data_IF_242356027233
#
_entry.id   IF_242356027233
#
_cell.length_a   1.000
_cell.length_b   1.000
_cell.length_c   1.000
_cell.angle_alpha   90.00
_cell.angle_beta   90.00
_cell.angle_gamma   90.00
#
_symmetry.space_group_name_H-M   'P 1'
#
loop_
_entity.id
_entity.type
_entity.pdbx_description
1 polymer ?
#
# COMPACT_ATOMS: atom_id res chain seq x y z
N UNK A 1 14.68 17.73 -5.32
CA UNK A 1 14.27 17.54 -4.01
C UNK A 1 12.62 17.23 -3.78
N UNK A 2 11.78 18.34 -3.20
CA UNK A 2 10.45 17.48 -2.71
C UNK A 2 9.61 16.67 -3.48
N UNK A 3 9.28 16.94 -5.26
CA UNK A 3 8.85 15.62 -6.12
C UNK A 3 9.46 14.49 -5.91
N UNK A 4 11.21 14.19 -6.17
CA UNK A 4 12.02 13.53 -6.36
C UNK A 4 12.10 12.53 -4.97
N UNK A 5 11.63 13.18 -3.52
CA UNK A 5 11.80 12.49 -2.41
C UNK A 5 10.64 11.11 -2.21
N UNK A 6 9.39 12.32 -3.17
CA UNK A 6 7.90 11.79 -3.10
C UNK A 6 7.84 10.56 -4.46
N UNK A 7 8.06 10.47 -5.45
CA UNK A 7 8.74 9.80 -6.71
C UNK A 7 9.57 8.18 -5.81
N UNK A 8 10.23 8.44 -5.07
CA UNK A 8 11.10 7.73 -4.04
C UNK A 8 10.28 6.97 -3.48
N UNK A 9 9.35 7.27 -2.70
CA UNK A 9 8.70 6.87 -1.53
C UNK A 9 7.34 6.06 -2.85
N UNK A 10 7.01 6.74 -3.74
CA UNK A 10 5.69 5.73 -4.54
C UNK A 10 6.77 4.37 -5.58
N UNK A 11 7.51 4.57 -5.81
CA UNK A 11 8.60 3.55 -6.05
C UNK A 11 8.76 2.45 -5.06
N UNK A 12 9.76 2.94 -3.52
CA UNK A 12 9.62 2.12 -2.70
C UNK A 12 8.21 1.10 -2.42
N UNK A 13 6.99 1.97 -2.43
CA UNK A 13 5.66 1.52 -1.82
C UNK A 13 5.55 0.54 -3.09
N UNK A 14 5.46 0.89 -4.36
CA UNK A 14 5.51 -0.14 -5.45
C UNK A 14 6.20 -1.44 -5.21
N UNK A 15 7.51 -1.02 -4.87
CA UNK A 15 8.48 -2.07 -5.11
C UNK A 15 8.42 -3.13 -3.47
N UNK A 16 8.17 -2.63 -2.37
CA UNK A 16 7.48 -3.27 -0.89
C UNK A 16 6.46 -3.99 -1.78
N UNK A 17 5.21 -3.75 -2.36
CA UNK A 17 3.96 -4.56 -2.79
C UNK A 17 4.29 -5.97 -3.93
N UNK A 18 5.09 -5.81 -5.02
CA UNK A 18 5.84 -6.11 -5.83
C UNK A 18 6.64 -7.42 -4.58
N UNK A 19 7.29 -7.02 -3.76
CA UNK A 19 7.87 -8.03 -3.22
C UNK A 19 7.19 -8.81 -2.30
N UNK A 20 6.27 -8.16 -1.61
CA UNK A 20 4.80 -9.21 -0.96
C UNK A 20 4.30 -10.21 -1.35
N UNK A 21 3.98 -9.60 -2.94
CA UNK A 21 3.15 -10.44 -3.69
C UNK A 21 3.98 -12.11 -4.41
N UNK A 22 5.49 -11.73 -4.45
CA UNK A 22 6.35 -12.74 -5.00
C UNK A 22 6.57 -13.72 -3.30
N UNK A 23 6.73 -13.04 -2.42
CA UNK A 23 6.48 -13.98 -1.21
C UNK A 23 5.37 -14.72 -0.54
N UNK A 24 4.39 -14.39 -0.60
CA UNK A 24 3.05 -14.61 -0.73
C UNK A 24 3.11 -15.86 -1.83
N UNK A 25 3.14 -15.64 -3.00
CA UNK A 25 3.16 -16.89 -3.91
C UNK A 25 3.68 -18.07 -3.08
N UNK A 26 5.06 -17.63 -2.86
CA UNK A 26 6.10 -18.53 -2.22
C UNK A 26 5.42 -19.13 -0.79
N UNK A 27 4.99 -18.62 -0.52
CA UNK A 27 4.77 -18.98 0.87
C UNK A 27 3.04 -18.19 1.33
N UNK A 28 1.52 -19.48 1.03
CA UNK A 28 0.41 -18.75 0.70
C UNK A 28 -0.32 -18.20 1.90
N UNK A 29 0.55 -18.57 3.33
CA UNK A 29 -0.28 -18.25 4.26
C UNK A 29 0.73 -17.09 5.04
N UNK A 30 1.67 -16.54 4.60
CA UNK A 30 2.63 -15.84 4.73
C UNK A 30 1.96 -14.28 5.50
N UNK A 31 2.21 -14.09 6.92
CA UNK A 31 1.43 -13.37 7.48
C UNK A 31 2.33 -11.84 7.59
N UNK A 32 2.62 -11.23 6.41
CA UNK A 32 3.39 -9.93 6.35
C UNK A 32 2.91 -8.74 5.92
N UNK A 33 3.51 -7.74 6.33
CA UNK A 33 2.69 -6.67 6.01
C UNK A 33 4.33 -5.56 5.52
N UNK A 34 4.00 -4.41 5.20
CA UNK A 34 5.28 -3.42 4.98
C UNK A 34 5.06 -1.82 5.29
N UNK A 35 6.21 -1.21 4.82
CA UNK A 35 6.13 0.27 4.70
C UNK A 35 7.16 0.56 4.15
N UNK A 36 6.72 1.84 3.07
CA UNK A 36 8.39 2.44 2.26
C UNK A 36 8.21 3.53 2.85
N UNK A 37 9.39 4.43 2.95
CA UNK A 37 9.98 5.45 2.84
C UNK A 37 11.08 5.93 1.64
N UNK A 38 11.46 7.40 1.37
CA UNK A 38 12.10 7.33 0.49
C UNK A 38 13.50 6.92 0.03
N UNK A 39 14.19 6.00 1.03
CA UNK A 39 15.39 5.44 1.15
C UNK A 39 15.18 3.75 0.89
N UNK A 40 14.05 3.26 0.77
CA UNK A 40 13.66 2.00 0.63
C UNK A 40 12.33 1.46 1.38
N UNK A 41 12.44 0.54 1.70
CA UNK A 41 11.14 -0.21 2.44
C UNK A 41 11.22 -1.22 3.59
N UNK A 42 10.47 -0.98 4.76
CA UNK A 42 10.59 -1.99 5.48
C UNK A 42 9.19 -2.84 4.72
N UNK A 43 9.54 -4.57 5.85
CA UNK A 43 8.88 -5.62 5.36
C UNK A 43 9.01 -6.01 7.33
N UNK A 44 7.57 -6.66 7.46
CA UNK A 44 7.62 -7.00 8.80
C UNK A 44 6.82 -8.31 9.04
N UNK A 45 6.53 -9.33 10.20
CA UNK A 45 5.53 -10.06 10.31
C UNK A 45 6.49 -11.37 10.53
N UNK A 46 5.45 -12.50 9.51
CA UNK A 46 6.41 -13.89 9.97
C UNK A 46 6.97 -14.44 8.58
N UNK A 47 8.02 -13.34 8.76
CA UNK A 47 8.88 -13.65 7.27
C UNK A 47 9.63 -14.20 7.25
N UNK A 48 10.44 -15.14 6.07
CA UNK A 48 11.68 -15.67 5.59
C UNK A 48 12.82 -14.80 6.12
N UNK A 49 13.93 -15.92 5.70
CA UNK A 49 15.43 -15.24 5.55
C UNK A 49 15.71 -14.23 5.13
N UNK A 50 17.06 -13.92 4.89
CA UNK A 50 17.32 -12.76 4.04
C UNK A 50 18.13 -13.27 2.97
N UNK A 51 18.04 -14.34 2.84
CA UNK A 51 18.62 -14.53 1.33
C UNK A 51 16.98 -14.84 0.60
N UNK A 52 16.25 -15.41 1.17
CA UNK A 52 15.21 -15.52 0.49
C UNK A 52 14.58 -13.82 0.40
N UNK A 53 14.17 -12.99 0.73
CA UNK A 53 13.63 -11.66 1.28
C UNK A 53 14.53 -10.96 -0.32
N UNK A 54 15.75 -11.28 -0.29
CA UNK A 54 17.13 -10.80 -1.46
C UNK A 54 16.20 -11.60 -2.95
N UNK A 55 16.30 -12.58 -2.67
CA UNK A 55 15.60 -12.98 -3.96
C UNK A 55 14.19 -12.66 -4.82
N UNK A 56 13.11 -12.33 -3.20
CA UNK A 56 11.93 -11.88 -3.65
C UNK A 56 11.99 -10.59 -4.82
N UNK A 57 12.70 -9.75 -3.56
CA UNK A 57 12.56 -8.20 -3.99
C UNK A 57 13.47 -8.12 -5.39
N UNK A 58 14.76 -8.83 -5.45
CA UNK A 58 15.43 -9.08 -7.00
C UNK A 58 13.88 -9.18 -8.06
N UNK A 59 13.28 -10.60 -7.77
CA UNK A 59 12.11 -10.92 -8.77
C UNK A 59 11.14 -10.25 -9.03
N UNK A 60 10.80 -9.09 -7.92
CA UNK A 60 9.79 -8.30 -7.53
C UNK A 60 10.66 -7.10 -9.00
N UNK A 61 11.81 -6.68 -9.10
CA UNK A 61 12.42 -5.99 -9.82
C UNK A 61 12.42 -5.93 -11.20
N UNK A 62 13.03 -7.28 -11.12
CA UNK A 62 12.62 -8.45 -12.43
C UNK A 62 11.29 -8.47 -13.44
N UNK A 63 10.43 -8.75 -12.80
CA UNK A 63 8.97 -8.83 -13.16
C UNK A 63 8.31 -7.28 -13.77
N UNK A 64 8.74 -6.27 -12.47
CA UNK A 64 8.17 -4.94 -12.57
C UNK A 64 8.82 -4.58 -13.74
N UNK A 65 10.62 -4.41 -14.13
CA UNK A 65 11.05 -3.83 -15.47
C UNK A 65 10.37 -4.82 -16.19
N UNK A 66 9.89 -6.08 -16.54
CA UNK A 66 9.11 -6.80 -17.69
C UNK A 66 7.44 -6.00 -17.68
N UNK A 67 7.17 -5.13 -17.24
CA UNK A 67 5.86 -4.33 -17.23
C UNK A 67 4.83 -5.27 -16.68
N UNK A 68 4.77 -5.90 -15.65
CA UNK A 68 4.50 -6.76 -14.60
C UNK A 68 3.77 -5.33 -13.26
N UNK A 69 2.98 -4.26 -13.83
CA UNK A 69 2.64 -2.79 -13.23
C UNK A 69 1.54 -3.35 -11.91
N UNK A 70 1.15 -4.61 -12.34
CA UNK A 70 -0.10 -4.85 -11.55
C UNK A 70 0.32 -5.27 -9.99
N UNK A 71 1.69 -6.05 -10.36
CA UNK A 71 2.70 -5.87 -8.56
C UNK A 71 2.70 -4.59 -7.90
N UNK A 72 2.13 -3.29 -8.57
CA UNK A 72 2.72 -2.44 -7.90
C UNK A 72 1.01 -1.54 -7.00
N UNK A 73 0.11 -2.94 -6.65
CA UNK A 73 -1.42 -2.56 -6.43
C UNK A 73 -1.46 -3.85 -5.77
N UNK A 74 -1.58 -3.38 -4.27
CA UNK A 74 -1.61 -4.60 -3.02
C UNK A 74 -2.79 -4.69 -2.63
N UNK A 75 -3.65 -6.06 -2.44
CA UNK A 75 -5.09 -5.71 -1.74
C UNK A 75 -4.73 -5.72 -0.27
N UNK A 76 -4.15 -5.84 0.15
CA UNK A 76 -3.93 -5.51 1.84
C UNK A 76 -3.30 -4.02 2.05
N UNK A 77 -3.24 -3.44 0.96
CA UNK A 77 -2.47 -2.20 1.62
C UNK A 77 -3.25 -1.18 2.17
N UNK A 78 -2.64 -0.60 3.38
CA UNK A 78 -3.00 0.55 3.97
C UNK A 78 -3.81 1.84 3.48
N UNK A 79 -3.92 2.32 2.42
CA UNK A 79 -4.09 2.80 1.34
C UNK A 79 -5.71 2.29 1.33
N UNK A 80 -5.86 1.37 0.70
CA UNK A 80 -7.64 1.14 0.66
C UNK A 80 -8.43 1.06 2.06
N UNK A 81 -7.91 0.90 2.85
CA UNK A 81 -8.15 1.34 4.22
C UNK A 81 -8.63 2.44 4.76
N UNK A 82 -7.42 3.69 4.06
CA UNK A 82 -7.76 4.64 3.88
C UNK A 82 -8.68 5.47 3.53
N UNK A 83 -8.40 4.87 1.93
CA UNK A 83 -10.19 5.55 1.15
C UNK A 83 -11.17 5.08 1.81
N UNK A 84 -11.49 4.17 2.39
CA UNK A 84 -12.83 3.38 2.73
C UNK A 84 -13.06 4.36 4.05
N UNK A 85 -12.26 4.56 4.53
CA UNK A 85 -12.83 5.72 6.31
C UNK A 85 -13.02 6.76 5.61
N UNK A 86 -11.92 7.68 4.85
CA UNK A 86 -12.70 8.53 3.82
C UNK A 86 -13.58 8.88 3.49
N UNK A 87 -14.05 7.88 2.30
CA UNK A 87 -15.16 8.10 1.81
C UNK A 87 -16.60 7.66 2.33
N UNK A 88 -16.23 6.89 4.01
CA UNK A 88 -17.31 6.56 4.23
C UNK A 88 -17.69 7.08 5.21
N UNK A 89 -16.93 8.13 5.79
CA UNK A 89 -17.18 9.45 6.67
C UNK A 89 -17.56 10.38 6.64
N UNK A 90 -17.78 10.89 4.95
CA UNK A 90 -18.04 11.80 4.38
C UNK A 90 -19.22 11.43 3.92
N UNK A 91 -19.19 10.35 3.47
CA UNK A 91 -21.11 9.80 3.01
C UNK A 91 -21.89 9.83 4.01
N UNK A 92 -21.16 9.02 5.35
CA UNK A 92 -22.20 9.36 6.62
C UNK A 92 -22.70 10.40 7.07
N UNK A 93 -21.53 11.10 7.25
CA UNK A 93 -22.13 12.97 7.37
C UNK A 93 -22.93 13.74 6.33
N UNK A 94 -22.60 13.19 4.73
CA UNK A 94 -23.48 14.07 3.71
C UNK A 94 -24.88 13.32 4.16
N UNK A 95 -25.34 12.28 4.49
CA UNK A 95 -26.49 11.42 4.66
C UNK A 95 -27.24 11.90 5.98
N UNK A 96 -26.39 12.33 7.42
CA UNK A 96 -26.66 13.55 8.62
C UNK A 96 -27.03 14.79 8.10
N UNK A 97 -26.15 15.82 6.88
CA UNK A 97 -27.22 16.71 6.29
C UNK A 97 -27.89 16.72 5.83
N UNK A 98 -28.12 15.53 5.07
CA UNK A 98 -29.79 16.13 3.88
C UNK A 98 -30.80 15.23 4.99
N UNK A 99 -30.87 14.65 5.71
CA UNK A 99 -31.48 14.62 6.67
C UNK A 99 -32.27 15.60 7.67
N UNK A 100 -31.01 16.88 7.69
CA UNK A 100 -32.01 18.29 8.09
C UNK A 100 -31.61 18.40 9.34
N UNK A 101 -31.18 20.09 9.92
CA UNK A 101 -30.81 20.21 11.08
C UNK A 101 -31.77 20.11 12.42
N UNK A 102 -32.93 19.62 12.10
CA UNK A 102 -33.52 19.16 13.04
C UNK A 102 -34.39 18.01 13.14
N UNK A 103 -33.96 16.64 12.37
CA UNK A 103 -34.66 15.46 12.38
C UNK A 103 -33.69 14.65 13.44
N UNK A 104 -34.92 13.81 14.06
CA UNK A 104 -34.88 13.20 14.85
C UNK A 104 -33.75 12.07 14.51
N UNK A 105 -32.43 11.69 15.59
CA UNK A 105 -31.46 10.86 15.66
C UNK A 105 -31.83 9.50 14.77
N UNK A 106 -33.20 8.91 15.02
CA UNK A 106 -33.34 7.77 14.30
C UNK A 106 -34.08 8.01 13.09
N UNK A 107 -33.72 9.25 12.09
CA UNK A 107 -33.91 9.45 10.88
C UNK A 107 -32.17 9.64 10.65
N UNK A 108 -31.68 10.37 11.19
CA UNK A 108 -30.00 10.93 11.24
C UNK A 108 -29.39 9.46 11.07
N UNK A 109 -29.61 8.42 12.20
CA UNK A 109 -28.27 7.18 11.46
C UNK A 109 -28.74 6.37 10.35
N UNK A 110 -29.93 6.27 10.01
CA UNK A 110 -29.97 5.06 9.45
C UNK A 110 -29.35 6.03 7.97
N UNK A 111 -29.95 6.97 7.49
CA UNK A 111 -29.28 7.73 6.52
C UNK A 111 -27.67 7.73 6.61
N UNK A 112 -27.02 8.02 8.16
CA UNK A 112 -25.66 8.01 8.27
C UNK A 112 -25.24 6.24 7.96
N UNK A 113 -26.00 5.51 7.92
CA UNK A 113 -25.04 4.34 7.42
C UNK A 113 -25.24 3.96 6.74
N UNK A 114 -26.58 4.47 6.00
CA UNK A 114 -26.59 4.22 4.35
C UNK A 114 -25.36 4.89 3.53
N UNK A 115 -25.24 6.10 4.06
CA UNK A 115 -24.37 6.91 3.68
C UNK A 115 -22.82 5.98 3.68
N UNK A 116 -22.35 5.88 4.90
CA UNK A 116 -21.30 5.03 5.24
C UNK A 116 -21.39 3.48 4.03
N UNK A 117 -22.31 2.85 4.05
CA UNK A 117 -22.34 1.69 3.02
C UNK A 117 -21.56 2.05 1.52
N UNK A 118 -22.73 3.20 1.25
CA UNK A 118 -22.23 3.58 -0.49
C UNK A 118 -20.99 4.34 -0.02
N UNK A 119 -20.21 4.66 0.86
CA UNK A 119 -18.79 5.33 1.11
C UNK A 119 -17.81 4.02 0.85
N UNK A 120 -18.40 2.77 1.41
CA UNK A 120 -17.47 1.46 1.64
C UNK A 120 -17.76 0.87 0.09
N UNK A 121 -18.75 0.64 -0.54
CA UNK A 121 -18.90 0.32 -1.90
C UNK A 121 -17.81 1.11 -2.92
N UNK A 122 -17.94 2.09 -2.57
CA UNK A 122 -16.92 3.45 -3.88
C UNK A 122 -15.32 3.37 -3.44
N UNK A 123 -15.32 2.62 -2.08
CA UNK A 123 -13.51 2.46 -1.84
C UNK A 123 -13.36 1.15 -2.78
N UNK A 124 -13.88 0.13 -2.98
CA UNK A 124 -13.30 -1.08 -3.14
C UNK A 124 -12.39 -0.78 -4.94
N UNK A 125 -13.35 0.07 -5.37
CA UNK A 125 -12.36 0.32 -7.04
C UNK A 125 -11.37 1.42 -6.88
N UNK A 126 -12.12 2.53 -5.89
CA UNK A 126 -10.91 3.45 -6.10
C UNK A 126 -9.64 3.44 -4.78
N UNK A 127 -10.15 2.44 -3.64
CA UNK A 127 -8.28 2.13 -3.33
C UNK A 127 -7.55 2.00 -4.52
N UNK A 128 -7.95 0.70 -4.97
CA UNK A 128 -7.01 -0.16 -6.05
C UNK A 128 -6.24 1.14 -7.23
N UNK A 129 -6.97 2.52 -7.10
CA UNK A 129 -7.27 3.77 -8.00
C UNK A 129 -6.18 4.33 -7.39
N UNK A 130 -6.63 4.50 -6.17
CA UNK A 130 -5.75 5.65 -5.63
C UNK A 130 -4.19 4.88 -5.24
N UNK A 131 -3.63 3.70 -5.00
CA UNK A 131 -2.94 3.45 -5.34
C UNK A 131 -1.75 3.01 -6.38
N UNK A 132 -2.43 2.88 -7.78
CA UNK A 132 -2.02 3.03 -9.19
C UNK A 132 -1.38 4.12 -9.79
N UNK A 133 -2.50 5.33 -9.12
CA UNK A 133 -2.31 7.16 -9.91
C UNK A 133 -1.78 7.54 -8.78
N UNK A 134 -1.67 7.23 -7.65
CA UNK A 134 -1.27 8.30 -6.17
C UNK A 134 0.15 8.21 -5.89
N UNK A 135 -0.36 7.10 -4.59
CA UNK A 135 0.81 6.17 -3.40
C UNK A 135 1.59 5.47 -4.19
N UNK A 136 1.61 4.88 -5.47
CA UNK A 136 2.74 4.06 -5.95
C UNK A 136 3.31 4.50 -7.56
N UNK A 137 4.15 3.68 -8.21
CA UNK A 137 4.98 4.34 -8.99
C UNK A 137 5.43 2.98 -9.39
N UNK A 138 5.19 2.16 -10.95
CA UNK A 138 5.65 1.25 -11.43
C UNK A 138 6.68 1.15 -11.86
N UNK A 139 7.45 2.17 -12.18
CA UNK A 139 8.44 2.78 -12.98
C UNK A 139 10.08 2.37 -12.36
N UNK A 140 10.29 1.44 -12.80
CA UNK A 140 11.46 0.23 -11.75
C UNK A 140 12.80 0.65 -12.53
N UNK A 141 13.00 1.52 -13.31
CA UNK A 141 14.59 1.84 -14.36
C UNK A 141 15.22 2.38 -13.39
N UNK A 142 16.35 2.07 -13.53
CA UNK A 142 17.25 2.28 -12.67
C UNK A 142 17.10 2.25 -11.35
N UNK A 143 16.69 0.82 -10.75
CA UNK A 143 16.07 0.54 -9.22
C UNK A 143 17.04 -0.67 -9.12
N UNK A 144 17.42 -0.53 -7.91
CA UNK A 144 18.45 -1.86 -7.63
C UNK A 144 18.29 -1.97 -5.81
N UNK A 145 18.42 -3.17 -5.23
CA UNK A 145 18.83 -3.52 -3.79
C UNK A 145 20.11 -2.82 -3.63
N UNK A 146 20.40 -1.86 -2.54
CA UNK A 146 21.92 -1.60 -1.85
C UNK A 146 21.96 -2.44 -1.03
N UNK A 147 21.04 -2.69 0.10
CA UNK A 147 21.48 -3.56 1.35
C UNK A 147 19.80 -3.71 1.87
N UNK A 148 20.34 -5.04 2.33
CA UNK A 148 19.18 -5.61 3.29
C UNK A 148 19.61 -5.87 4.66
N UNK A 149 18.71 -5.06 5.61
CA UNK A 149 18.93 -5.27 6.92
C UNK A 149 17.98 -5.98 7.97
N UNK A 150 18.14 -7.28 8.21
CA UNK A 150 17.33 -7.74 9.31
C UNK A 150 17.76 -7.41 10.80
N UNK A 151 16.43 -6.98 11.26
CA UNK A 151 16.29 -6.75 12.44
C UNK A 151 15.40 -7.35 13.78
N UNK A 152 15.78 -8.39 14.53
CA UNK A 152 14.58 -8.41 15.20
C UNK A 152 13.86 -7.53 16.04
N UNK A 153 12.57 -7.77 16.12
CA UNK A 153 11.76 -6.51 16.64
C UNK A 153 10.36 -7.66 17.25
N UNK A 154 10.79 -7.56 18.85
CA UNK A 154 10.31 -8.40 19.82
C UNK A 154 10.33 -9.84 19.19
N UNK A 155 8.96 -10.12 19.10
CA UNK A 155 9.00 -11.78 18.93
C UNK A 155 9.07 -12.15 16.61
N UNK A 156 8.89 -10.89 16.52
CA UNK A 156 9.22 -10.73 14.87
C UNK A 156 10.23 -11.05 14.47
N UNK A 157 10.74 -10.66 13.24
CA UNK A 157 11.68 -10.53 12.18
C UNK A 157 11.19 -8.87 11.38
N UNK A 158 12.17 -8.11 10.95
CA UNK A 158 11.63 -6.74 10.52
C UNK A 158 12.71 -6.96 9.68
N UNK A 159 12.43 -6.39 8.18
CA UNK A 159 14.06 -6.30 7.05
C UNK A 159 13.34 -5.27 6.37
N UNK A 160 14.69 -4.24 6.60
CA UNK A 160 14.67 -2.94 5.85
C UNK A 160 15.55 -3.27 4.59
N UNK A 161 14.62 -3.21 3.36
CA UNK A 161 15.58 -3.43 2.20
C UNK A 161 15.89 -1.70 1.70
N UNK A 162 16.75 -1.59 1.93
CA UNK A 162 17.66 -0.35 1.49
C UNK A 162 17.84 -0.17 -0.18
N UNK A 163 17.14 0.79 -0.87
CA UNK A 163 16.85 0.85 -2.56
C UNK A 163 17.59 2.40 -3.00
N UNK A 164 18.49 2.16 -4.10
CA UNK A 164 18.14 3.35 -4.51
C UNK A 164 17.74 3.15 -6.26
N UNK A 165 17.51 4.68 -6.60
CA UNK A 165 17.08 4.20 -7.88
C UNK A 165 17.85 5.45 -8.74
N UNK A 166 18.13 5.08 -10.15
CA UNK A 166 18.26 6.40 -11.08
C UNK A 166 17.53 7.57 -11.04
N UNK A 167 18.30 8.86 -11.18
CA UNK A 167 17.13 9.99 -11.84
C UNK A 167 16.46 9.49 -12.58
N UNK A 168 14.70 10.07 -12.53
CA UNK A 168 14.05 9.76 -13.92
C UNK A 168 14.82 11.05 -14.90
N UNK A 169 14.99 10.49 -15.87
CA UNK A 169 15.50 11.32 -16.89
C UNK A 169 13.84 11.96 -17.63
#
# INVERSE_FOLDING_TARGET
MLNEIVERIRRNHALEHATLHILEAQQPNLRAGGRATWQGFYLYGDLPDEATVRAAVNEAIRRMKAGQRELAIHPRCGTNVVTAGVLSGALAMLGILASGKRAPWYVQLPNAILGAMIGALLAQPLGPWMQAKVTTSAEMNGAWVRRIRSSPTGRLIAHFVETDHEPSS
#
